data_IF_988480808471
#
_entry.id   IF_988480808471
#
_cell.length_a   1.000
_cell.length_b   1.000
_cell.length_c   1.000
_cell.angle_alpha   90.00
_cell.angle_beta   90.00
_cell.angle_gamma   90.00
#
_symmetry.space_group_name_H-M   'P 1'
#
loop_
_entity.id
_entity.type
_entity.pdbx_description
1 polymer ?
#
# COMPACT_ATOMS: atom_id res chain seq x y z
N UNK A 1 43.51 46.07 30.27
CA UNK A 1 42.16 45.57 30.71
C UNK A 1 41.83 45.92 29.22
N UNK A 2 40.81 45.45 28.96
CA UNK A 2 40.64 43.82 28.56
C UNK A 2 40.13 43.23 26.87
N UNK A 3 41.06 42.25 26.48
CA UNK A 3 40.94 41.94 25.43
C UNK A 3 39.69 41.38 25.15
N UNK A 4 38.40 41.45 24.49
CA UNK A 4 37.27 40.55 24.39
C UNK A 4 37.74 39.77 22.68
N UNK A 5 38.06 38.32 23.33
CA UNK A 5 38.10 37.50 21.96
C UNK A 5 36.53 37.04 21.75
N UNK A 6 36.13 37.66 20.45
CA UNK A 6 34.82 36.69 19.40
C UNK A 6 35.38 35.47 19.38
N UNK A 7 34.88 34.36 20.02
CA UNK A 7 35.11 33.25 19.42
C UNK A 7 33.83 32.96 18.63
N UNK A 8 34.05 33.06 17.51
CA UNK A 8 33.39 32.56 16.09
C UNK A 8 33.18 31.10 15.82
N UNK A 9 32.65 30.21 16.74
CA UNK A 9 32.20 28.91 16.51
C UNK A 9 31.32 28.73 15.31
N UNK A 10 32.32 28.38 14.24
CA UNK A 10 31.71 27.78 13.22
C UNK A 10 31.45 26.32 13.59
N UNK A 11 29.94 26.07 13.50
CA UNK A 11 29.22 24.73 13.60
C UNK A 11 29.38 24.31 12.53
N UNK A 12 30.38 23.85 11.95
CA UNK A 12 30.32 22.93 10.30
C UNK A 12 29.41 21.72 10.94
N UNK A 13 28.17 22.05 10.86
CA UNK A 13 27.00 21.47 10.28
C UNK A 13 27.36 20.30 9.31
N UNK A 14 28.94 19.17 9.38
CA UNK A 14 28.76 18.42 8.81
C UNK A 14 27.30 17.82 8.70
N UNK A 15 26.54 17.88 7.61
CA UNK A 15 25.48 16.56 7.31
C UNK A 15 25.82 15.29 6.58
N UNK A 16 26.65 14.81 7.71
CA UNK A 16 26.82 13.05 7.55
C UNK A 16 25.31 12.71 6.63
N UNK A 17 25.61 12.31 5.18
CA UNK A 17 24.72 12.12 4.41
C UNK A 17 24.57 10.45 4.66
N UNK A 18 23.73 10.18 5.78
CA UNK A 18 22.59 8.85 6.17
C UNK A 18 22.02 8.31 5.25
N UNK A 19 22.91 7.74 4.45
CA UNK A 19 21.73 6.87 3.45
C UNK A 19 20.81 6.20 4.08
N UNK A 20 19.44 6.50 3.39
CA UNK A 20 17.87 6.09 4.50
C UNK A 20 18.23 4.37 4.18
N UNK A 21 17.53 3.98 5.45
CA UNK A 21 17.44 2.44 5.39
C UNK A 21 15.99 2.01 5.62
N UNK A 22 15.14 1.09 5.09
CA UNK A 22 13.90 0.57 4.89
C UNK A 22 13.74 -0.66 5.45
N UNK A 23 13.33 -1.68 6.40
CA UNK A 23 13.00 -2.86 6.85
C UNK A 23 11.36 -2.93 5.94
N UNK A 24 11.69 -4.00 5.05
CA UNK A 24 9.97 -4.56 4.69
C UNK A 24 10.57 -5.89 4.29
N UNK A 25 9.26 -6.57 4.09
CA UNK A 25 9.11 -7.47 2.92
C UNK A 25 8.88 -7.28 1.49
N UNK A 26 9.78 -8.23 0.34
CA UNK A 26 9.33 -7.96 -0.90
C UNK A 26 7.78 -8.50 -1.46
N UNK A 27 6.81 -7.37 -1.89
CA UNK A 27 5.53 -8.41 -2.21
C UNK A 27 5.97 -9.17 -3.81
N UNK A 28 6.29 -8.45 -4.67
CA UNK A 28 7.12 -8.95 -5.41
C UNK A 28 7.99 -8.37 -6.38
N UNK A 29 9.03 -8.87 -7.65
CA UNK A 29 9.87 -8.24 -8.06
C UNK A 29 9.26 -8.57 -9.50
N UNK A 30 9.22 -7.57 -10.78
CA UNK A 30 8.98 -7.57 -11.41
C UNK A 30 10.66 -7.40 -12.51
N UNK A 31 10.74 -8.39 -13.20
CA UNK A 31 11.91 -8.24 -14.19
C UNK A 31 11.75 -7.46 -15.34
N UNK A 32 12.82 -6.14 -16.15
CA UNK A 32 12.69 -5.50 -16.70
C UNK A 32 11.90 -6.18 -18.05
N UNK A 33 11.48 -5.60 -18.53
CA UNK A 33 10.73 -5.99 -19.96
C UNK A 33 11.91 -4.41 -21.14
N UNK A 34 11.49 -5.33 -22.32
CA UNK A 34 12.20 -4.01 -23.68
C UNK A 34 12.17 -2.56 -23.28
N UNK A 35 13.19 -2.36 -23.08
CA UNK A 35 13.36 -1.02 -22.84
C UNK A 35 13.24 -0.41 -21.27
N UNK A 36 13.08 -1.10 -20.47
CA UNK A 36 12.72 -1.25 -19.12
C UNK A 36 14.52 -0.54 -18.46
N UNK A 37 14.53 0.16 -17.45
CA UNK A 37 16.23 0.12 -16.87
C UNK A 37 16.44 -0.57 -15.76
N UNK A 38 15.16 -0.42 -15.14
CA UNK A 38 15.02 -0.87 -13.94
C UNK A 38 14.33 -2.65 -13.58
N UNK A 39 14.31 -3.31 -12.83
CA UNK A 39 13.66 -4.25 -11.85
C UNK A 39 12.63 -3.05 -10.74
N UNK A 40 11.29 -3.59 -10.91
CA UNK A 40 10.40 -3.19 -9.78
C UNK A 40 9.85 -3.88 -8.67
N UNK A 41 10.81 -3.22 -7.65
CA UNK A 41 10.60 -4.03 -6.35
C UNK A 41 9.04 -3.36 -5.82
N UNK A 42 8.39 -4.12 -5.56
CA UNK A 42 7.15 -4.24 -4.78
C UNK A 42 7.08 -4.56 -3.57
N UNK A 43 7.38 -3.29 -2.49
CA UNK A 43 7.23 -3.83 -1.00
C UNK A 43 6.11 -4.35 -0.07
N UNK A 44 5.73 -4.79 1.02
CA UNK A 44 4.46 -5.06 1.21
C UNK A 44 4.36 -3.91 2.34
N UNK A 45 5.44 -2.67 2.38
CA UNK A 45 4.86 -1.56 2.81
C UNK A 45 3.66 -0.24 2.28
N UNK A 46 3.81 -0.97 0.67
CA UNK A 46 2.65 -0.09 -0.87
C UNK A 46 3.86 0.38 -1.18
N UNK A 47 5.10 0.44 -0.92
CA UNK A 47 6.26 1.81 -1.78
C UNK A 47 6.78 0.58 -3.08
N UNK A 48 7.17 1.20 -3.76
CA UNK A 48 7.97 1.04 -5.16
C UNK A 48 9.23 1.31 -4.61
N UNK A 49 10.26 0.03 -5.13
CA UNK A 49 11.97 0.35 -5.46
C UNK A 49 12.46 -0.08 -6.43
N UNK A 50 13.40 0.90 -7.11
CA UNK A 50 14.44 0.44 -8.52
C UNK A 50 15.51 -0.05 -7.49
N UNK A 51 15.45 -1.51 -8.73
CA UNK A 51 16.86 -1.74 -9.15
C UNK A 51 17.40 -2.03 -10.50
N UNK A 52 18.86 -1.20 -10.55
CA UNK A 52 19.00 -0.71 -11.83
C UNK A 52 18.96 -2.39 -12.64
N UNK A 53 18.90 -2.60 -14.24
CA UNK A 53 18.61 -3.77 -14.41
C UNK A 53 20.19 -4.21 -14.72
N UNK A 54 20.90 -3.07 -14.70
CA UNK A 54 22.96 -3.89 -14.74
C UNK A 54 22.88 -4.74 -13.60
N UNK A 55 22.59 -4.54 -12.42
CA UNK A 55 22.56 -4.80 -11.19
C UNK A 55 21.76 -6.48 -11.09
N UNK A 56 22.70 -7.41 -11.52
CA UNK A 56 22.33 -8.50 -11.20
C UNK A 56 22.14 -9.38 -9.84
N UNK A 57 23.21 -8.78 -9.08
CA UNK A 57 23.52 -9.17 -7.52
C UNK A 57 22.44 -8.37 -7.20
N UNK A 58 21.89 -7.55 -6.67
CA UNK A 58 20.82 -6.82 -6.13
C UNK A 58 19.78 -7.29 -6.57
N UNK A 59 19.24 -7.73 -7.79
CA UNK A 59 18.13 -8.58 -8.09
C UNK A 59 17.95 -10.21 -7.96
N UNK A 60 19.02 -11.28 -7.69
CA UNK A 60 19.11 -12.06 -7.09
C UNK A 60 18.89 -12.16 -5.50
N UNK A 61 19.63 -11.07 -5.19
CA UNK A 61 19.23 -11.02 -3.64
C UNK A 61 17.33 -10.76 -3.43
N UNK A 62 16.91 -10.10 -4.50
CA UNK A 62 15.97 -9.84 -4.18
C UNK A 62 14.84 -10.86 -4.00
N UNK A 63 14.81 -11.90 -5.50
CA UNK A 63 14.38 -13.42 -5.89
C UNK A 63 14.70 -14.15 -4.95
N UNK A 64 15.62 -14.03 -3.76
CA UNK A 64 16.19 -14.64 -3.02
C UNK A 64 15.18 -14.61 -1.41
N UNK A 65 14.99 -13.46 -1.18
CA UNK A 65 14.11 -13.35 -0.47
C UNK A 65 13.24 -13.26 -0.66
N UNK A 66 12.20 -12.83 -1.50
CA UNK A 66 10.72 -13.49 -2.55
C UNK A 66 10.95 -15.18 -2.33
N UNK A 67 11.53 -15.59 -2.83
CA UNK A 67 11.16 -17.22 -2.58
C UNK A 67 11.16 -17.44 -1.05
N UNK A 68 12.22 -17.72 0.07
CA UNK A 68 12.64 -17.66 1.34
C UNK A 68 11.01 -16.82 2.12
N UNK A 69 10.93 -16.18 1.31
CA UNK A 69 9.74 -14.97 2.62
C UNK A 69 10.43 -14.54 3.53
N UNK A 70 11.61 -14.15 3.11
CA UNK A 70 12.70 -13.43 4.32
C UNK A 70 12.29 -11.75 3.98
N UNK A 71 12.33 -11.22 5.87
CA UNK A 71 12.43 -9.88 5.51
C UNK A 71 13.76 -9.00 5.03
N UNK A 72 13.77 -8.10 4.40
CA UNK A 72 15.06 -7.49 4.14
C UNK A 72 15.26 -6.00 4.82
N UNK A 73 16.64 -5.43 4.68
CA UNK A 73 16.78 -4.21 4.44
C UNK A 73 17.25 -3.46 3.51
N UNK A 74 16.28 -2.34 3.29
CA UNK A 74 16.78 -1.79 1.76
C UNK A 74 17.42 -0.83 2.12
N UNK A 75 18.69 -0.67 1.64
CA UNK A 75 19.70 0.68 1.81
C UNK A 75 19.27 1.80 0.57
N UNK A 76 19.36 2.92 0.35
CA UNK A 76 18.71 3.83 -0.67
C UNK A 76 19.79 4.80 -1.36
N UNK A 77 19.60 5.02 -2.24
CA UNK A 77 20.55 6.09 -3.16
C UNK A 77 19.43 7.66 -2.37
N UNK A 78 20.11 8.49 -2.29
CA UNK A 78 19.34 9.83 -1.92
C UNK A 78 18.68 10.30 -3.17
N UNK A 79 17.52 10.70 -2.83
CA UNK A 79 16.54 11.28 -3.53
C UNK A 79 16.89 13.00 -3.36
N UNK A 80 16.38 13.59 -4.63
CA UNK A 80 16.84 15.12 -4.62
C UNK A 80 15.18 15.48 -3.99
N UNK A 81 14.87 16.83 -3.55
CA UNK A 81 13.67 17.02 -3.01
C UNK A 81 12.93 17.38 -4.20
N UNK A 82 13.10 17.43 -5.11
CA UNK A 82 12.46 17.15 -6.61
C UNK A 82 11.28 15.61 -6.63
N UNK A 83 12.31 15.14 -7.14
CA UNK A 83 11.68 13.38 -6.57
C UNK A 83 10.96 12.89 -5.86
N UNK A 84 11.06 13.76 -4.26
CA UNK A 84 10.72 13.49 -3.19
C UNK A 84 8.85 13.84 -3.22
N UNK A 85 9.01 15.66 -3.92
CA UNK A 85 7.81 16.22 -4.38
C UNK A 85 7.19 15.39 -5.19
N UNK A 86 7.97 15.16 -6.27
CA UNK A 86 6.98 14.42 -7.13
C UNK A 86 6.14 12.74 -6.85
N UNK A 87 6.61 12.27 -5.79
CA UNK A 87 6.55 10.85 -5.53
C UNK A 87 6.75 9.97 -6.11
N UNK A 88 8.54 10.44 -6.38
CA UNK A 88 9.26 9.13 -7.28
C UNK A 88 9.58 8.37 -6.12
N UNK A 89 9.99 7.11 -6.87
CA UNK A 89 10.69 5.66 -5.81
C UNK A 89 11.82 6.22 -5.97
N UNK A 90 12.43 5.79 -4.87
CA UNK A 90 13.61 5.60 -4.54
C UNK A 90 14.41 4.47 -5.37
N UNK A 91 15.72 4.29 -5.84
CA UNK A 91 16.85 3.53 -6.24
C UNK A 91 17.37 2.92 -5.20
N UNK A 92 17.53 1.47 -5.15
CA UNK A 92 18.30 0.61 -4.07
C UNK A 92 19.54 0.79 -4.57
N UNK A 93 20.06 0.79 -3.34
CA UNK A 93 21.66 1.05 -3.42
C UNK A 93 22.15 -0.28 -2.49
N UNK A 94 21.52 -1.03 -2.06
CA UNK A 94 21.92 -2.89 -1.59
C UNK A 94 20.69 -3.28 -0.42
N UNK A 95 20.91 -4.11 -0.87
CA UNK A 95 19.30 -4.75 0.26
C UNK A 95 20.86 -5.95 0.87
N UNK A 96 20.35 -6.09 2.41
CA UNK A 96 20.32 -6.98 3.28
C UNK A 96 18.95 -8.06 3.66
N UNK A 97 19.29 -9.41 3.28
CA UNK A 97 18.53 -10.47 3.75
C UNK A 97 18.76 -10.48 5.10
N UNK A 98 17.36 -10.67 5.81
CA UNK A 98 17.28 -10.89 7.25
C UNK A 98 17.18 -11.95 7.61
N UNK A 99 17.67 -13.04 7.02
CA UNK A 99 16.98 -14.82 7.63
C UNK A 99 16.79 -15.33 8.81
N UNK A 100 17.57 -14.68 9.52
CA UNK A 100 17.08 -14.92 11.09
C UNK A 100 16.24 -14.22 11.97
N UNK A 101 15.42 -12.70 10.98
CA UNK A 101 14.39 -12.24 11.24
C UNK A 101 13.03 -12.94 11.50
N UNK A 102 12.10 -12.46 12.25
CA UNK A 102 10.97 -12.97 11.64
C UNK A 102 10.40 -11.99 10.68
N UNK A 103 9.83 -12.92 9.57
CA UNK A 103 9.07 -11.54 8.65
C UNK A 103 7.96 -10.83 9.03
N UNK A 104 8.02 -9.70 8.84
CA UNK A 104 6.85 -8.64 9.51
C UNK A 104 5.44 -9.14 9.09
N UNK A 105 5.30 -9.79 8.00
CA UNK A 105 3.93 -10.63 7.57
C UNK A 105 4.07 -12.04 7.75
N UNK A 106 5.14 -12.45 8.83
CA UNK A 106 5.51 -14.06 8.65
C UNK A 106 4.37 -15.12 9.01
N UNK A 107 3.50 -14.70 9.96
CA UNK A 107 2.33 -15.57 10.53
C UNK A 107 1.14 -15.48 9.45
N UNK A 108 1.22 -15.36 8.74
CA UNK A 108 0.04 -15.32 7.41
C UNK A 108 0.18 -15.65 6.08
N UNK A 109 1.63 -15.53 5.82
CA UNK A 109 1.45 -16.55 4.39
C UNK A 109 1.83 -17.96 4.84
N UNK A 110 0.66 -18.71 4.24
CA UNK A 110 0.88 -20.34 3.99
C UNK A 110 1.84 -20.47 3.46
N UNK A 111 2.71 -21.95 4.10
CA UNK A 111 3.97 -22.12 3.38
C UNK A 111 3.25 -22.94 2.18
N UNK A 112 4.30 -22.26 0.92
CA UNK A 112 3.81 -22.24 -0.54
C UNK A 112 3.73 -23.91 -1.33
N UNK A 113 2.52 -24.46 -0.68
CA UNK A 113 2.20 -26.03 -0.97
C UNK A 113 0.47 -25.80 -1.74
N UNK A 114 0.48 -25.38 -2.39
CA UNK A 114 -0.70 -25.62 -3.62
C UNK A 114 -0.69 -25.69 -4.70
N UNK A 115 -1.50 -26.41 -5.84
CA UNK A 115 -1.58 -26.96 -7.11
C UNK A 115 -1.57 -25.76 -8.01
N UNK A 116 -1.46 -25.83 -8.86
CA UNK A 116 -1.64 -24.78 -10.29
C UNK A 116 -3.44 -24.65 -10.16
N UNK A 117 -3.71 -22.93 -10.22
CA UNK A 117 -4.63 -22.41 -10.70
C UNK A 117 -6.03 -23.01 -11.03
N UNK A 118 -6.68 -22.64 -9.95
CA UNK A 118 -8.11 -23.30 -9.58
C UNK A 118 -9.59 -22.92 -10.48
N UNK A 119 -9.73 -23.97 -11.05
CA UNK A 119 -11.15 -24.02 -12.30
C UNK A 119 -11.90 -22.18 -11.84
N UNK A 120 -11.92 -21.84 -13.29
CA UNK A 120 -13.16 -20.41 -13.32
C UNK A 120 -14.27 -20.65 -12.65
N UNK A 121 -15.19 -21.82 -12.83
CA UNK A 121 -16.20 -22.45 -12.10
C UNK A 121 -17.34 -21.77 -11.37
N UNK A 122 -16.32 -21.29 -10.21
CA UNK A 122 -16.67 -21.46 -8.72
C UNK A 122 -16.14 -20.07 -8.15
N UNK A 123 -15.89 -19.03 -9.42
CA UNK A 123 -15.05 -17.42 -8.30
C UNK A 123 -16.17 -16.88 -7.51
N UNK A 124 -15.30 -17.11 -6.66
CA UNK A 124 -15.30 -15.91 -5.50
C UNK A 124 -14.54 -14.43 -5.30
N UNK A 125 -15.42 -13.64 -5.37
CA UNK A 125 -14.61 -12.35 -5.32
C UNK A 125 -14.74 -11.66 -4.08
N UNK A 126 -13.91 -10.65 -4.48
CA UNK A 126 -13.54 -10.15 -2.69
C UNK A 126 -14.96 -9.57 -2.08
N UNK A 127 -15.44 -9.49 -2.84
CA UNK A 127 -17.41 -8.82 -2.42
C UNK A 127 -18.20 -9.76 -2.29
N UNK A 128 -17.93 -11.15 -2.45
CA UNK A 128 -18.92 -12.06 -2.61
C UNK A 128 -19.65 -12.36 -1.40
N UNK A 129 -21.33 -12.52 -0.53
CA UNK A 129 -21.43 -12.66 0.49
C UNK A 129 -21.45 -11.30 1.27
N UNK A 130 -21.39 -10.32 0.69
CA UNK A 130 -20.76 -9.07 1.35
C UNK A 130 -21.62 -8.10 0.65
N UNK A 131 -21.93 -7.18 1.69
CA UNK A 131 -22.86 -5.79 1.10
C UNK A 131 -22.70 -4.62 1.94
N UNK A 132 -22.02 -3.46 0.83
CA UNK A 132 -21.98 -2.28 2.02
C UNK A 132 -23.25 -1.52 2.42
N UNK A 133 -23.14 -1.12 3.74
CA UNK A 133 -24.36 -0.01 4.20
C UNK A 133 -24.49 0.97 3.44
N UNK A 134 -25.99 1.09 2.61
CA UNK A 134 -26.31 2.55 2.35
C UNK A 134 -26.88 3.25 3.29
N UNK A 135 -26.33 4.86 3.32
CA UNK A 135 -26.47 5.97 3.68
C UNK A 135 -26.86 7.33 3.03
N UNK A 136 -27.50 8.55 3.78
CA UNK A 136 -27.46 9.63 2.79
C UNK A 136 -26.11 10.02 2.77
N UNK A 137 -25.90 11.23 2.01
CA UNK A 137 -25.01 11.88 1.81
C UNK A 137 -24.82 12.84 2.77
N UNK A 138 -25.75 13.05 3.60
CA UNK A 138 -25.63 13.98 5.11
C UNK A 138 -24.44 13.08 5.89
N UNK A 139 -25.29 11.78 5.95
CA UNK A 139 -24.79 10.36 6.93
C UNK A 139 -23.50 10.44 6.82
N UNK A 140 -22.82 10.33 5.21
CA UNK A 140 -21.39 9.86 4.89
C UNK A 140 -20.35 11.07 5.03
N UNK A 141 -21.39 12.25 4.71
CA UNK A 141 -20.62 14.00 5.66
C UNK A 141 -20.19 13.73 7.51
N UNK A 142 -21.14 13.50 7.79
CA UNK A 142 -20.83 13.26 9.16
C UNK A 142 -20.32 12.13 9.93
N UNK A 143 -20.40 10.88 9.26
CA UNK A 143 -19.19 9.82 9.16
C UNK A 143 -17.74 9.96 9.04
N UNK A 144 -17.49 10.91 7.96
CA UNK A 144 -16.20 11.08 7.67
C UNK A 144 -15.41 12.32 8.58
N UNK A 145 -16.38 13.25 8.63
CA UNK A 145 -15.88 14.16 10.31
C UNK A 145 -15.64 12.87 11.28
N UNK A 146 -16.79 12.23 11.49
CA UNK A 146 -16.45 10.97 12.72
C UNK A 146 -15.34 10.39 12.86
N UNK A 147 -14.78 10.13 11.68
CA UNK A 147 -13.14 9.25 11.64
C UNK A 147 -11.82 9.95 11.73
N UNK A 148 -11.03 8.92 13.07
CA UNK A 148 -10.16 10.03 13.65
C UNK A 148 -8.94 10.06 12.68
N UNK A 149 -8.25 11.33 13.04
CA UNK A 149 -7.13 12.02 11.92
C UNK A 149 -6.29 12.46 12.38
N UNK A 150 -5.87 11.78 13.75
CA UNK A 150 -4.71 11.65 14.28
C UNK A 150 -3.85 10.92 13.90
N UNK A 151 -3.79 10.15 13.05
CA UNK A 151 -2.86 8.76 12.48
C UNK A 151 -1.75 9.42 12.04
N UNK A 152 -0.79 9.05 11.77
CA UNK A 152 0.60 9.26 11.99
C UNK A 152 0.40 9.09 10.22
N UNK A 153 0.55 10.32 9.59
CA UNK A 153 0.73 10.23 8.37
C UNK A 153 2.13 9.54 7.73
N UNK A 154 2.81 9.18 8.43
CA UNK A 154 4.22 7.95 7.83
C UNK A 154 3.70 6.62 7.72
N UNK A 155 2.30 6.81 8.16
CA UNK A 155 1.33 4.75 8.17
C UNK A 155 1.28 4.40 7.32
N UNK A 156 1.19 3.06 7.08
CA UNK A 156 0.82 2.40 6.29
C UNK A 156 -0.80 2.58 5.59
N UNK A 157 -1.22 3.01 4.15
CA UNK A 157 -2.65 3.36 4.12
C UNK A 157 -3.24 2.39 4.18
N UNK A 158 -3.20 0.87 4.21
CA UNK A 158 -3.83 -0.46 4.48
C UNK A 158 -3.82 -0.60 5.89
N UNK A 159 -3.21 0.06 6.74
CA UNK A 159 -3.58 -0.01 8.14
C UNK A 159 -4.14 1.10 8.51
N UNK A 160 -4.34 2.05 8.22
CA UNK A 160 -5.42 3.55 8.40
C UNK A 160 -6.77 2.83 8.02
N UNK A 161 -6.72 2.46 6.38
CA UNK A 161 -8.45 2.22 6.21
C UNK A 161 -8.65 1.19 6.79
N UNK A 162 -7.60 -0.23 7.47
CA UNK A 162 -8.48 -1.39 8.29
C UNK A 162 -8.67 -0.56 9.76
N UNK A 163 -8.32 0.24 10.15
CA UNK A 163 -8.39 0.89 11.93
C UNK A 163 -9.88 1.83 11.24
N UNK A 164 -9.72 2.58 10.14
CA UNK A 164 -11.34 3.30 9.97
C UNK A 164 -12.22 2.25 9.82
N UNK A 165 -12.20 1.02 8.88
CA UNK A 165 -13.49 0.37 9.05
C UNK A 165 -13.53 -0.82 10.43
N UNK A 166 -12.54 -0.97 11.12
CA UNK A 166 -13.10 -1.58 12.18
C UNK A 166 -13.84 -0.43 13.39
N UNK A 167 -13.46 0.65 13.56
CA UNK A 167 -14.29 1.61 13.72
C UNK A 167 -15.52 2.16 13.75
N UNK A 168 -15.47 2.15 12.61
CA UNK A 168 -16.87 2.87 11.88
C UNK A 168 -17.91 1.09 12.17
N UNK A 169 -17.56 0.34 12.29
CA UNK A 169 -18.08 -0.85 12.15
C UNK A 169 -18.95 -1.12 13.38
N UNK A 170 -17.65 -0.93 14.64
CA UNK A 170 -17.63 -1.20 15.69
C UNK A 170 -18.76 0.01 16.62
N UNK A 171 -18.57 1.52 16.04
CA UNK A 171 -19.23 2.13 16.44
C UNK A 171 -20.67 2.83 15.72
N UNK A 172 -21.03 1.94 14.80
CA UNK A 172 -22.15 2.61 13.86
C UNK A 172 -22.86 1.64 13.31
N UNK A 173 -22.04 0.12 13.47
CA UNK A 173 -22.52 -1.20 12.89
C UNK A 173 -22.87 -1.00 10.81
N UNK A 174 -22.07 0.13 10.72
CA UNK A 174 -22.30 0.34 9.15
C UNK A 174 -20.60 -0.58 7.98
N UNK A 175 -21.11 -1.69 7.19
CA UNK A 175 -20.43 -2.52 6.68
C UNK A 175 -19.89 -1.42 5.61
N UNK A 176 -18.42 -1.13 5.95
CA UNK A 176 -17.85 -0.27 5.05
C UNK A 176 -17.08 -1.42 3.82
N UNK A 177 -17.10 -1.27 2.55
CA UNK A 177 -16.10 -1.83 1.65
C UNK A 177 -15.17 -1.71 1.80
N UNK A 178 -13.69 -1.81 1.56
CA UNK A 178 -12.56 -1.54 1.16
C UNK A 178 -12.56 -1.15 -0.97
N UNK A 179 -11.92 -0.34 -0.97
CA UNK A 179 -11.35 0.54 -2.77
C UNK A 179 -10.14 0.18 -2.88
N UNK A 180 -9.30 -0.99 -3.05
CA UNK A 180 -7.94 -1.02 -3.43
C UNK A 180 -7.77 -0.72 -4.91
N UNK A 181 -6.89 0.45 -5.02
CA UNK A 181 -6.10 1.47 -5.90
C UNK A 181 -5.12 0.87 -6.48
N UNK A 182 -4.58 -0.13 -7.35
CA UNK A 182 -3.69 -0.25 -7.92
C UNK A 182 -3.12 0.14 -9.55
N UNK A 183 -1.73 0.47 -9.00
CA UNK A 183 -0.62 1.25 -9.81
C UNK A 183 -0.11 -0.08 -10.60
N UNK A 184 -0.50 -0.01 -12.18
CA UNK A 184 0.26 -0.92 -12.93
C UNK A 184 1.67 -0.37 -12.87
N UNK A 185 2.79 -1.49 -13.62
CA UNK A 185 4.45 -1.14 -14.19
C UNK A 185 4.09 0.14 -15.24
N UNK A 186 2.72 0.09 -16.15
CA UNK A 186 2.84 1.11 -17.02
C UNK A 186 2.85 2.55 -16.44
N UNK A 187 2.36 2.95 -15.18
CA UNK A 187 1.87 3.92 -14.08
C UNK A 187 3.38 4.33 -13.89
N UNK A 188 4.03 3.36 -13.31
CA UNK A 188 4.78 3.51 -12.26
C UNK A 188 6.55 3.94 -12.94
N UNK A 189 6.86 2.90 -14.19
CA UNK A 189 7.53 3.53 -15.38
C UNK A 189 7.39 4.85 -15.77
N UNK A 190 6.26 5.07 -16.12
CA UNK A 190 6.17 6.40 -16.99
C UNK A 190 6.15 7.38 -15.90
N UNK A 191 6.18 7.63 -14.59
CA UNK A 191 6.14 8.34 -13.71
C UNK A 191 7.33 8.20 -12.40
N UNK A 192 8.05 6.95 -12.37
CA UNK A 192 9.11 6.83 -11.46
C UNK A 192 8.19 6.83 -10.16
N UNK A 193 6.58 6.30 -10.01
CA UNK A 193 5.92 6.34 -9.06
C UNK A 193 6.43 5.35 -7.87
N UNK A 194 5.75 6.25 -6.88
CA UNK A 194 7.17 5.33 -5.39
C UNK A 194 6.12 4.23 -5.16
N UNK A 195 4.10 4.05 -5.48
CA UNK A 195 3.32 4.04 -4.77
C UNK A 195 2.44 2.35 -5.85
N UNK A 196 2.51 1.10 -5.42
CA UNK A 196 1.88 0.20 -6.23
C UNK A 196 0.66 -0.12 -6.23
N UNK A 197 0.08 0.16 -4.66
CA UNK A 197 -1.37 0.72 -4.46
C UNK A 197 -1.50 1.44 -3.39
N UNK A 198 -2.58 1.95 -3.46
CA UNK A 198 -3.39 2.68 -2.33
C UNK A 198 -4.73 2.31 -1.59
N UNK A 199 -4.91 2.19 -0.47
CA UNK A 199 -6.28 1.74 -0.04
C UNK A 199 -7.35 2.67 0.69
N UNK A 200 -8.78 2.51 1.08
CA UNK A 200 -9.45 3.53 1.37
C UNK A 200 -10.41 2.74 2.11
N UNK A 201 -11.46 2.68 2.78
CA UNK A 201 -12.97 2.40 3.35
C UNK A 201 -14.09 3.15 1.92
N UNK A 202 -14.85 2.24 1.81
CA UNK A 202 -15.67 2.91 0.98
C UNK A 202 -17.80 2.95 1.27
N UNK A 203 -18.30 3.06 0.59
CA UNK A 203 -19.87 3.16 0.96
C UNK A 203 -20.70 3.51 -0.11
N UNK A 204 -21.96 2.93 0.38
CA UNK A 204 -22.54 3.30 -0.78
C UNK A 204 -23.58 4.69 -0.67
N UNK A 205 -23.91 5.81 -0.59
CA UNK A 205 -24.74 6.33 -0.82
C UNK A 205 -26.23 6.50 -1.65
N UNK A 206 -27.22 6.66 -1.43
CA UNK A 206 -28.96 7.41 -1.33
C UNK A 206 -28.91 7.85 -2.58
N UNK A 207 -29.27 7.50 -3.88
CA UNK A 207 -29.68 8.18 -5.19
C UNK A 207 -27.86 8.65 -5.93
N UNK A 208 -27.04 7.58 -5.58
CA UNK A 208 -25.66 7.91 -6.50
C UNK A 208 -25.77 6.38 -7.30
N UNK A 209 -24.96 6.17 -8.42
CA UNK A 209 -24.89 4.85 -8.73
C UNK A 209 -23.06 4.60 -8.57
N UNK A 210 -22.29 5.45 -8.38
CA UNK A 210 -20.78 5.20 -7.28
C UNK A 210 -20.47 5.19 -6.29
N UNK A 211 -20.20 4.38 -5.24
CA UNK A 211 -19.44 4.00 -4.65
C UNK A 211 -18.73 5.64 -4.03
N UNK A 212 -18.49 5.66 -2.56
CA UNK A 212 -17.98 7.30 -1.74
C UNK A 212 -16.92 6.24 -0.98
N UNK A 213 -16.05 6.93 -1.30
CA UNK A 213 -14.32 6.98 -0.71
C UNK A 213 -14.12 7.34 0.60
N UNK A 214 -14.08 6.99 1.55
CA UNK A 214 -13.83 7.45 2.97
C UNK A 214 -12.20 7.89 3.32
N UNK A 215 -11.57 8.24 2.36
CA UNK A 215 -10.28 8.97 2.81
C UNK A 215 -9.54 9.80 3.42
N UNK A 216 -9.38 9.79 5.09
CA UNK A 216 -9.35 11.04 5.51
C UNK A 216 -7.94 11.68 5.78
N UNK A 217 -7.30 10.72 5.50
CA UNK A 217 -5.48 10.89 5.44
C UNK A 217 -4.99 12.25 4.05
N UNK A 218 -5.86 12.16 2.92
CA UNK A 218 -6.03 12.70 1.92
C UNK A 218 -6.44 13.71 1.39
N UNK A 219 -7.97 14.06 2.01
CA UNK A 219 -8.81 15.10 1.88
C UNK A 219 -9.75 15.39 2.95
N UNK A 220 -10.75 16.24 2.36
CA UNK A 220 -11.30 16.96 3.82
C UNK A 220 -12.99 16.54 3.95
N UNK A 221 -13.28 15.94 2.86
CA UNK A 221 -14.52 15.21 2.61
C UNK A 221 -14.43 14.01 1.74
N UNK A 222 -15.79 13.31 2.16
CA UNK A 222 -15.39 12.01 1.31
C UNK A 222 -15.68 12.26 -0.17
N UNK A 223 -14.91 11.67 -1.34
CA UNK A 223 -15.28 11.49 -2.39
C UNK A 223 -15.64 10.24 -3.12
N UNK A 224 -16.19 10.87 -4.21
CA UNK A 224 -16.65 9.86 -5.44
C UNK A 224 -15.46 8.94 -6.06
N UNK A 225 -15.65 7.81 -6.34
CA UNK A 225 -14.14 7.03 -6.80
C UNK A 225 -13.59 7.67 -7.87
N UNK A 226 -13.83 8.45 -8.77
CA UNK A 226 -13.45 8.94 -9.94
C UNK A 226 -12.03 10.50 -9.34
N UNK A 227 -13.11 11.04 -8.57
CA UNK A 227 -12.53 12.14 -7.78
C UNK A 227 -11.51 11.57 -6.83
N UNK A 228 -12.02 10.70 -6.20
CA UNK A 228 -10.49 10.08 -5.41
C UNK A 228 -9.20 9.28 -6.10
N UNK A 229 -9.56 8.46 -6.90
CA UNK A 229 -8.49 8.13 -8.17
C UNK A 229 -7.22 9.16 -8.68
N UNK A 230 -7.99 10.30 -8.93
CA UNK A 230 -7.35 11.33 -9.82
C UNK A 230 -6.67 12.11 -9.12
N UNK A 231 -6.77 12.35 -7.50
CA UNK A 231 -5.75 12.73 -7.01
C UNK A 231 -4.34 12.06 -6.82
N UNK A 232 -4.62 10.81 -7.31
CA UNK A 232 -3.41 9.52 -7.45
C UNK A 232 -3.13 9.55 -8.83
N UNK A 233 -3.54 10.22 -9.75
CA UNK A 233 -2.95 9.93 -10.86
C UNK A 233 -2.95 11.43 -11.79
N UNK A 234 -1.23 11.24 -12.11
CA UNK A 234 -0.70 12.68 -12.67
C UNK A 234 -1.46 12.63 -14.29
N UNK A 235 -1.95 11.62 -14.55
CA UNK A 235 -2.66 12.14 -15.95
C UNK A 235 -3.88 11.41 -16.31
N UNK A 236 -4.99 11.75 -15.14
CA UNK A 236 -5.97 11.46 -15.25
C UNK A 236 -6.73 10.38 -15.69
N UNK A 237 -5.95 9.46 -15.52
CA UNK A 237 -6.28 7.76 -15.99
C UNK A 237 -7.37 7.50 -15.64
N UNK A 238 -8.24 6.45 -16.37
CA UNK A 238 -9.61 5.81 -16.18
C UNK A 238 -8.94 4.22 -15.36
N UNK A 239 -9.31 4.26 -14.52
CA UNK A 239 -8.72 2.99 -13.04
C UNK A 239 -9.84 2.11 -13.88
N UNK A 240 -10.20 1.02 -14.43
CA UNK A 240 -11.41 0.15 -14.65
C UNK A 240 -11.27 -0.70 -13.31
N UNK A 241 -12.74 -0.93 -13.19
CA UNK A 241 -12.96 -1.90 -11.62
C UNK A 241 -12.84 -3.40 -12.46
N UNK A 242 -11.85 -4.06 -11.72
CA UNK A 242 -11.45 -5.52 -11.71
C UNK A 242 -12.36 -6.28 -10.47
N UNK A 243 -13.17 -7.54 -10.75
CA UNK A 243 -13.08 -8.63 -9.81
C UNK A 243 -12.01 -9.42 -9.24
N UNK A 244 -11.26 -9.30 -10.07
CA UNK A 244 -9.99 -10.17 -10.19
C UNK A 244 -8.57 -9.88 -10.01
N UNK A 245 -7.79 -10.07 -9.19
CA UNK A 245 -6.30 -9.98 -8.61
C UNK A 245 -5.61 -10.07 -9.59
N UNK A 246 -5.94 -11.21 -10.20
CA UNK A 246 -4.83 -11.97 -11.15
C UNK A 246 -5.45 -11.25 -12.90
N UNK A 247 -6.43 -10.73 -12.83
CA UNK A 247 -6.71 -9.49 -13.83
C UNK A 247 -5.94 -8.34 -13.89
N UNK A 248 -4.99 -7.80 -12.41
CA UNK A 248 -4.69 -6.93 -12.54
C UNK A 248 -2.96 -7.31 -12.50
N UNK A 249 -2.89 -8.29 -11.82
CA UNK A 249 -1.15 -8.67 -11.94
C UNK A 249 -1.14 -8.85 -13.29
N UNK A 250 -1.49 -9.73 -14.11
CA UNK A 250 -1.32 -10.19 -15.49
C UNK A 250 -1.48 -8.93 -16.84
N UNK A 251 -1.68 -7.94 -16.36
CA UNK A 251 -2.00 -6.73 -17.61
C UNK A 251 -1.37 -5.36 -17.20
N UNK A 252 0.08 -5.93 -16.40
CA UNK A 252 1.04 -4.70 -15.99
C UNK A 252 1.23 -3.47 -17.26
N UNK A 253 0.54 -3.55 -18.55
CA UNK A 253 1.01 -2.60 -19.53
C UNK A 253 -0.49 -2.11 -20.02
N UNK A 254 -1.34 -2.64 -19.97
CA UNK A 254 -2.79 -2.09 -20.67
C UNK A 254 -3.19 -1.16 -19.99
N UNK A 255 -3.73 -0.85 -18.46
CA UNK A 255 -3.58 0.01 -18.47
C UNK A 255 -2.87 0.54 -17.43
N UNK A 256 -2.92 2.02 -17.20
CA UNK A 256 -2.46 2.91 -15.56
C UNK A 256 -2.60 2.03 -14.45
N UNK A 257 -4.27 2.02 -14.35
CA UNK A 257 -4.02 1.58 -12.88
C UNK A 257 -6.10 0.83 -13.36
N UNK A 258 -5.92 0.26 -11.82
CA UNK A 258 -7.29 -0.54 -11.29
C UNK A 258 -7.48 -0.54 -10.25
N UNK A 259 -8.95 -0.78 -10.37
CA UNK A 259 -9.70 -0.73 -8.91
C UNK A 259 -10.25 -2.21 -8.49
N UNK A 260 -9.97 -2.66 -7.54
CA UNK A 260 -10.36 -3.66 -6.45
C UNK A 260 -11.32 -3.51 -5.30
N UNK A 261 -12.87 -3.31 -5.77
CA UNK A 261 -13.65 -3.27 -4.29
C UNK A 261 -13.68 -4.66 -3.58
N UNK A 262 -13.71 -5.10 -2.06
CA UNK A 262 -13.51 -6.08 -1.33
C UNK A 262 -14.28 -5.56 -0.28
N UNK A 263 -14.45 -6.35 1.01
CA UNK A 263 -15.19 -6.36 1.79
C UNK A 263 -14.32 -5.46 2.91
N UNK A 264 -14.75 -5.59 4.39
CA UNK A 264 -13.92 -4.79 5.05
C UNK A 264 -13.06 -5.08 5.66
N UNK A 265 -13.15 -6.94 5.71
CA UNK A 265 -12.43 -8.03 6.12
C UNK A 265 -11.21 -8.03 5.58
N UNK A 266 -10.83 -7.35 4.38
CA UNK A 266 -9.48 -7.76 3.65
C UNK A 266 -8.42 -6.48 4.05
N UNK A 267 -7.36 -7.18 4.90
CA UNK A 267 -6.01 -5.99 5.32
C UNK A 267 -4.98 -5.38 4.29
N UNK A 268 -4.74 -5.97 3.18
CA UNK A 268 -3.58 -6.13 2.56
C UNK A 268 -4.09 -6.76 1.02
N UNK A 269 -3.14 -5.99 0.25
CA UNK A 269 -3.50 -6.58 -1.28
C UNK A 269 -3.17 -8.16 -1.49
N UNK A 270 -2.34 -8.89 -0.79
CA UNK A 270 -2.19 -10.34 -0.61
C UNK A 270 -3.45 -11.41 -0.48
N UNK A 271 -4.29 -10.53 0.39
CA UNK A 271 -5.08 -11.20 0.77
C UNK A 271 -6.42 -11.58 -0.55
N UNK A 272 -6.07 -10.39 -1.43
CA UNK A 272 -7.01 -10.36 -2.48
C UNK A 272 -6.20 -11.30 -3.57
N UNK A 273 -4.71 -11.85 -3.38
CA UNK A 273 -4.04 -12.83 -4.42
C UNK A 273 -4.39 -14.25 -3.60
N UNK A 274 -4.54 -14.04 -2.20
CA UNK A 274 -4.77 -15.24 -1.52
C UNK A 274 -6.40 -15.71 -1.76
N UNK A 275 -7.45 -14.87 -1.93
CA UNK A 275 -8.32 -15.32 -1.88
C UNK A 275 -8.59 -16.18 -3.52
N UNK A 276 -7.94 -15.59 -4.75
CA UNK A 276 -7.94 -16.33 -5.92
C UNK A 276 -7.46 -17.58 -6.10
N UNK A 277 -6.13 -17.52 -5.06
CA UNK A 277 -5.19 -18.58 -5.27
C UNK A 277 -5.50 -20.04 -4.52
N UNK A 278 -5.90 -19.24 -3.47
CA UNK A 278 -6.63 -20.74 -1.89
C UNK A 278 -7.60 -20.59 -1.64
N UNK A 279 -8.49 -19.78 -2.01
CA UNK A 279 -9.93 -19.93 -1.90
C UNK A 279 -9.98 -19.21 -0.30
N UNK A 280 -8.95 -18.41 0.10
CA UNK A 280 -9.35 -17.92 1.28
C UNK A 280 -10.13 -16.48 1.37
N UNK A 281 -11.10 -16.59 1.94
CA UNK A 281 -12.52 -15.71 1.88
C UNK A 281 -12.34 -14.93 3.52
N UNK A 282 -12.25 -13.79 3.52
CA UNK A 282 -12.29 -12.95 4.75
C UNK A 282 -13.57 -12.67 5.00
N UNK A 283 -14.25 -13.30 6.50
CA UNK A 283 -15.71 -12.71 6.55
C UNK A 283 -15.58 -11.96 8.09
N UNK A 284 -14.69 -12.09 8.92
CA UNK A 284 -14.54 -11.03 10.10
C UNK A 284 -12.75 -10.52 10.58
N UNK A 285 -13.16 -9.40 11.18
CA UNK A 285 -11.65 -8.69 11.22
C UNK A 285 -11.08 -10.06 12.34
N UNK A 286 -9.94 -9.88 12.27
CA UNK A 286 -8.72 -10.53 13.20
C UNK A 286 -8.27 -9.89 14.10
N UNK A 287 -8.73 -10.00 15.51
CA UNK A 287 -7.65 -8.26 16.44
C UNK A 287 -6.44 -9.20 16.28
N UNK A 288 -5.57 -9.83 15.98
CA UNK A 288 -4.26 -9.70 15.52
C UNK A 288 -3.97 -8.88 14.53
N UNK A 289 -4.90 -8.22 13.33
CA UNK A 289 -4.12 -7.43 12.06
C UNK A 289 -5.32 -6.05 12.61
N UNK A 290 -6.53 -6.17 13.60
CA UNK A 290 -7.02 -4.55 14.38
C UNK A 290 -5.48 -4.30 15.40
N UNK A 291 -5.03 -4.93 15.62
CA UNK A 291 -3.94 -4.97 16.76
C UNK A 291 -2.52 -4.14 16.16
N UNK A 292 -2.14 -4.95 14.84
CA UNK A 292 -1.36 -4.16 14.12
C UNK A 292 -1.61 -3.34 13.50
N UNK A 293 -2.44 -2.80 12.81
CA UNK A 293 -2.92 -2.12 11.96
C UNK A 293 -2.41 -0.83 13.07
N UNK A 294 -3.54 -0.57 14.11
CA UNK A 294 -3.58 0.38 15.44
C UNK A 294 -2.08 0.67 15.81
N UNK A 295 -1.11 -0.27 16.37
CA UNK A 295 0.44 0.06 16.59
C UNK A 295 0.97 0.58 15.49
N UNK A 296 0.84 0.58 14.03
CA UNK A 296 1.49 1.12 12.46
C UNK A 296 0.50 2.38 12.78
N UNK A 297 -0.10 2.56 12.68
CA UNK A 297 -1.08 3.50 12.24
C UNK A 297 -0.89 4.63 13.42
N UNK A 298 -0.92 4.68 15.00
CA UNK A 298 -0.72 5.18 15.66
C UNK A 298 0.45 5.81 16.70
N UNK A 299 1.68 4.51 15.98
CA UNK A 299 2.34 4.77 16.80
C UNK A 299 3.02 4.12 17.59
N UNK A 300 2.06 4.80 18.92
CA UNK A 300 2.06 4.05 20.68
C UNK A 300 0.55 3.50 20.84
N UNK A 301 0.84 1.97 21.19
CA UNK A 301 -0.56 1.66 21.82
C UNK A 301 -1.09 1.78 23.11
N UNK A 302 -1.24 2.54 24.29
CA UNK A 302 -1.85 2.51 25.52
C UNK A 302 -2.66 1.78 25.84
N UNK A 303 -2.16 0.69 26.62
CA UNK A 303 -3.15 -0.75 27.36
C UNK A 303 -4.26 0.25 27.93
#
# INVERSE_FOLDING_TARGET
MKRLLFLFTLLLSFSLFASETVKTNIYNLLDPQSGDTEYVLFASNGFVYGIPAQDQGLADKAREAVAGGFPIELVLLEQTEEEIKNNERASVKDINVLVNETPFASHFMPRMEAPAFVDPETYITPMSNFSVTRISQSQANSLFRSMRNDLRSKSQCYNRAHVWSWEIYNKYRYNTGKMFLFFTRKYINEYRYKWWFHVAPFISTTGRSQYVVLDRQYFSSPRVMHSWTDAFMKNNAHCPVLTRYSAYSRNQYKEYCYLIPASMYYWQPWNLDYLERYRQTRRSFYQRDINHAYRDARGWWPW
#
